data_IF_810701578283
#
_entry.id   IF_810701578283
#
_cell.length_a   1.000
_cell.length_b   1.000
_cell.length_c   1.000
_cell.angle_alpha   90.00
_cell.angle_beta   90.00
_cell.angle_gamma   90.00
#
_symmetry.space_group_name_H-M   'P 1'
#
loop_
_entity.id
_entity.type
_entity.pdbx_description
1 polymer ?
#
# COMPACT_ATOMS: atom_id res chain seq x y z
N UNK A 1 5.89 -3.79 12.59
CA UNK A 1 5.44 -3.58 14.18
C UNK A 1 5.11 -2.22 15.00
N UNK A 2 7.01 -1.24 14.87
CA UNK A 2 6.46 0.06 16.16
C UNK A 2 6.10 0.88 15.02
N UNK A 3 5.99 1.19 13.50
CA UNK A 3 5.18 1.70 12.88
C UNK A 3 3.62 1.68 12.91
N UNK A 4 2.94 0.37 13.14
CA UNK A 4 1.71 0.47 13.11
C UNK A 4 0.62 0.76 14.89
N UNK A 5 1.67 0.62 15.92
CA UNK A 5 1.54 1.82 17.18
C UNK A 5 1.96 2.88 17.13
N UNK A 6 2.08 3.63 15.86
CA UNK A 6 2.34 5.07 15.57
C UNK A 6 3.65 5.39 16.36
N UNK A 7 4.45 4.12 16.54
CA UNK A 7 6.04 4.42 17.15
C UNK A 7 6.92 5.24 16.30
N UNK A 8 7.13 6.04 15.80
CA UNK A 8 8.22 6.48 14.73
C UNK A 8 9.28 6.64 15.62
N UNK A 9 9.57 7.02 16.50
CA UNK A 9 10.42 7.12 17.35
C UNK A 9 11.66 6.15 17.63
N UNK A 10 10.82 4.93 18.07
CA UNK A 10 11.34 3.65 18.22
C UNK A 10 11.90 3.02 16.86
N UNK A 11 11.00 3.12 15.65
CA UNK A 11 11.13 2.61 14.44
C UNK A 11 12.18 3.05 13.71
N UNK A 12 12.87 4.11 13.84
CA UNK A 12 14.22 5.18 13.55
C UNK A 12 15.27 4.75 14.60
N UNK A 13 15.00 5.09 15.48
CA UNK A 13 16.35 4.35 16.49
C UNK A 13 16.69 2.75 16.03
N UNK A 14 15.84 1.84 15.77
CA UNK A 14 15.99 0.95 15.59
C UNK A 14 16.65 0.37 14.28
N UNK A 15 16.36 0.91 13.05
CA UNK A 15 16.80 1.33 11.81
C UNK A 15 18.80 2.05 12.16
N UNK A 16 18.78 2.82 12.97
CA UNK A 16 19.82 3.84 13.11
C UNK A 16 20.75 2.56 14.08
N UNK A 17 20.46 2.28 14.97
CA UNK A 17 21.07 1.11 15.45
C UNK A 17 21.51 -0.43 14.58
N UNK A 18 20.86 -0.30 13.78
CA UNK A 18 20.59 -1.73 12.33
C UNK A 18 22.05 -1.26 11.68
N UNK A 19 21.62 0.19 11.09
CA UNK A 19 22.95 0.57 10.43
C UNK A 19 24.50 0.84 10.91
N UNK A 20 24.50 1.19 11.89
CA UNK A 20 25.63 1.38 13.36
C UNK A 20 26.11 -0.33 13.26
N UNK A 21 25.67 -0.92 13.38
CA UNK A 21 25.92 -2.47 13.31
C UNK A 21 26.67 -2.81 11.84
N UNK A 22 26.17 -2.82 11.03
CA UNK A 22 26.27 -3.07 9.83
C UNK A 22 27.81 -2.33 9.70
N UNK A 23 27.95 -0.79 9.52
CA UNK A 23 29.16 -0.33 9.93
C UNK A 23 30.22 -0.92 10.57
N UNK A 24 29.75 -1.30 11.97
CA UNK A 24 30.85 -1.87 12.97
C UNK A 24 31.74 -3.18 12.28
N UNK A 25 30.78 -4.35 11.23
CA UNK A 25 31.70 -5.06 10.72
C UNK A 25 31.64 -5.48 9.51
N UNK A 26 32.14 -3.66 9.04
CA UNK A 26 32.50 -3.57 7.89
C UNK A 26 32.06 -4.12 6.98
N UNK A 27 30.18 -4.63 6.83
CA UNK A 27 29.71 -4.98 5.92
C UNK A 27 28.70 -3.44 5.71
N UNK A 28 28.18 -3.66 4.26
CA UNK A 28 27.27 -2.64 4.54
C UNK A 28 25.93 -3.33 4.66
N UNK A 29 24.58 -2.42 5.15
CA UNK A 29 23.52 -3.31 5.10
C UNK A 29 23.48 -3.85 3.75
N UNK A 30 22.48 -5.54 3.74
CA UNK A 30 22.00 -5.94 2.38
C UNK A 30 21.00 -4.96 1.60
N UNK A 31 21.54 -5.04 0.37
CA UNK A 31 21.01 -3.73 -0.60
C UNK A 31 19.88 -4.45 -1.07
N UNK A 32 18.99 -5.58 -0.35
CA UNK A 32 17.55 -5.47 -0.56
C UNK A 32 16.89 -4.68 -0.69
N UNK A 33 15.38 -4.79 -1.37
CA UNK A 33 14.40 -3.86 -1.83
C UNK A 33 13.85 -3.71 -0.53
N UNK A 34 13.79 -4.47 0.09
CA UNK A 34 12.94 -4.80 1.52
C UNK A 34 13.46 -3.24 2.44
N UNK A 35 15.16 -3.96 2.71
CA UNK A 35 15.98 -2.83 3.34
C UNK A 35 15.78 -1.11 3.10
N UNK A 36 16.25 -1.20 1.35
CA UNK A 36 15.92 -0.33 0.84
C UNK A 36 14.29 0.74 0.89
N UNK A 37 13.40 0.11 0.81
CA UNK A 37 11.86 0.70 0.87
C UNK A 37 11.63 0.66 2.19
N UNK A 38 12.25 0.38 3.85
CA UNK A 38 12.01 0.84 4.84
C UNK A 38 12.97 2.39 5.18
N UNK A 39 14.21 1.97 4.33
CA UNK A 39 14.56 3.57 4.35
C UNK A 39 13.98 4.78 3.98
N UNK A 40 13.58 4.60 2.67
CA UNK A 40 12.85 5.89 2.27
C UNK A 40 11.25 5.61 2.90
N UNK A 41 10.27 4.48 3.57
CA UNK A 41 10.01 4.50 4.32
C UNK A 41 9.69 5.56 5.32
N UNK A 42 10.76 5.43 6.02
CA UNK A 42 11.03 6.06 7.64
C UNK A 42 10.84 7.51 7.81
N UNK A 43 11.55 8.17 6.54
CA UNK A 43 11.86 9.95 6.16
C UNK A 43 10.24 10.56 5.81
N UNK A 44 9.64 9.42 4.83
CA UNK A 44 8.39 9.45 4.32
C UNK A 44 7.38 9.88 5.09
N UNK A 45 7.19 9.14 6.39
CA UNK A 45 6.39 9.03 7.14
C UNK A 45 6.89 10.26 8.11
N UNK A 46 7.94 10.84 8.31
CA UNK A 46 8.45 11.73 9.08
C UNK A 46 7.95 13.37 8.56
N UNK A 47 8.09 13.30 7.11
CA UNK A 47 7.38 14.21 6.67
C UNK A 47 6.03 14.15 6.40
N UNK A 48 5.03 13.40 6.94
CA UNK A 48 4.13 13.61 6.37
C UNK A 48 3.31 13.65 4.73
N UNK A 49 3.56 12.76 3.60
CA UNK A 49 4.02 12.87 2.35
C UNK A 49 3.38 11.59 2.04
N UNK A 50 1.96 11.32 2.12
CA UNK A 50 1.17 10.44 1.93
C UNK A 50 0.96 10.21 0.03
N UNK A 51 1.71 10.70 -1.04
CA UNK A 51 1.79 10.72 -2.29
C UNK A 51 3.03 10.16 -2.59
N UNK A 52 4.15 10.59 -1.58
CA UNK A 52 5.46 9.87 -1.59
C UNK A 52 5.16 8.25 -0.96
N UNK A 53 4.52 8.03 -0.25
CA UNK A 53 4.12 6.98 0.32
C UNK A 53 3.78 5.45 -0.59
N UNK A 54 2.87 6.35 -1.29
CA UNK A 54 1.48 5.97 -2.35
C UNK A 54 2.94 5.10 -3.65
N UNK A 55 3.43 6.05 -3.62
CA UNK A 55 4.47 5.62 -4.64
C UNK A 55 5.42 4.80 -4.16
N UNK A 56 5.94 4.70 -2.79
CA UNK A 56 6.88 3.66 -2.17
C UNK A 56 6.34 2.75 -2.38
N UNK A 57 5.02 2.05 -1.95
CA UNK A 57 4.11 1.01 -1.90
C UNK A 57 3.98 0.54 -3.55
N UNK A 58 3.95 1.57 -5.05
CA UNK A 58 3.60 0.92 -5.89
C UNK A 58 5.20 0.58 -6.51
N UNK A 59 6.24 1.35 -5.98
CA UNK A 59 7.71 0.88 -6.75
C UNK A 59 7.98 -0.10 -5.81
N UNK A 60 7.64 -0.43 -4.91
CA UNK A 60 8.52 -1.75 -3.68
C UNK A 60 7.16 -2.92 -4.03
N UNK A 61 6.61 -2.69 -4.59
CA UNK A 61 5.35 -4.08 -4.81
C UNK A 61 5.24 -5.35 -4.52
N UNK A 62 6.44 -5.66 -5.22
CA UNK A 62 6.83 -7.01 -5.74
C UNK A 62 7.98 -7.35 -4.38
N UNK A 63 8.13 -6.81 -3.21
CA UNK A 63 8.53 -7.29 -2.39
C UNK A 63 7.59 -7.42 -0.97
N UNK A 64 6.77 -6.25 -1.31
CA UNK A 64 5.67 -5.85 -0.30
C UNK A 64 4.67 -7.31 -0.35
N UNK A 65 4.20 -7.86 -1.63
CA UNK A 65 3.05 -8.52 -2.09
C UNK A 65 3.74 -10.32 -1.17
N UNK A 66 4.96 -10.37 -1.68
CA UNK A 66 6.06 -11.62 -0.74
C UNK A 66 5.23 -12.01 0.42
N UNK A 67 4.96 -10.90 1.61
CA UNK A 67 3.91 -11.35 2.87
C UNK A 67 2.81 -10.41 2.37
N UNK A 68 1.49 -11.09 2.93
CA UNK A 68 0.17 -10.30 2.44
C UNK A 68 0.36 -9.55 3.53
N UNK A 69 0.50 -9.72 5.10
CA UNK A 69 0.91 -9.40 6.05
C UNK A 69 0.99 -7.92 6.19
N UNK A 70 2.28 -7.61 5.32
CA UNK A 70 2.81 -6.31 5.19
C UNK A 70 2.17 -5.32 4.26
N UNK A 71 0.93 -5.67 3.52
CA UNK A 71 0.07 -4.62 2.74
C UNK A 71 -1.10 -4.50 3.98
N UNK A 72 -1.30 -5.05 5.04
CA UNK A 72 -2.33 -4.95 6.07
C UNK A 72 -1.33 -3.60 6.96
N UNK A 73 -0.14 -4.44 7.14
CA UNK A 73 0.47 -3.07 8.17
C UNK A 73 0.51 -1.96 7.51
N UNK A 74 0.90 -2.27 6.18
CA UNK A 74 1.07 -0.67 5.45
C UNK A 74 -0.19 0.04 5.44
N UNK A 75 -1.27 -0.49 5.42
CA UNK A 75 -2.61 -0.23 5.46
C UNK A 75 -3.29 0.64 6.78
N UNK A 76 -2.88 -0.25 8.01
CA UNK A 76 -2.65 0.79 9.01
C UNK A 76 -1.58 1.37 9.53
N UNK A 77 -0.90 1.75 8.82
CA UNK A 77 0.20 2.86 9.00
C UNK A 77 -0.69 4.02 8.33
N UNK A 78 -1.01 3.79 7.25
CA UNK A 78 -1.37 4.80 6.17
C UNK A 78 -3.07 5.49 7.38
N UNK A 79 -3.77 4.49 8.19
CA UNK A 79 -4.55 5.57 8.63
C UNK A 79 -4.16 5.83 9.49
N UNK A 80 -2.91 5.40 10.43
CA UNK A 80 -2.53 6.15 11.46
C UNK A 80 -1.26 7.51 10.87
N UNK A 81 -1.09 7.35 10.11
CA UNK A 81 -0.44 8.48 10.04
C UNK A 81 -0.96 9.75 8.86
N UNK A 82 -1.81 9.15 8.06
CA UNK A 82 -2.34 9.80 7.18
C UNK A 82 -4.04 10.25 7.28
N UNK A 83 -4.41 9.20 8.49
CA UNK A 83 -6.22 9.38 8.06
C UNK A 83 -6.82 8.39 7.34
N UNK A 84 -5.69 7.93 6.17
CA UNK A 84 -6.41 7.09 4.91
C UNK A 84 -6.94 6.26 5.76
N UNK A 85 -8.70 6.11 5.37
CA UNK A 85 -9.68 5.01 5.77
C UNK A 85 -9.26 3.90 4.82
N UNK A 86 -8.97 2.45 5.60
CA UNK A 86 -8.78 1.61 5.12
C UNK A 86 -9.57 1.03 4.09
N UNK A 87 -8.86 0.67 2.91
CA UNK A 87 -10.33 0.13 1.47
C UNK A 87 -10.71 -1.16 2.29
N UNK A 88 -12.26 -1.21 2.80
CA UNK A 88 -12.68 -2.75 3.18
C UNK A 88 -12.67 -3.48 1.91
N UNK A 89 -12.29 -4.57 2.05
CA UNK A 89 -11.90 -5.62 1.18
C UNK A 89 -13.03 -5.61 -0.28
N UNK A 90 -14.44 -5.58 0.56
CA UNK A 90 -15.35 -5.41 0.10
C UNK A 90 -15.87 -4.23 -0.62
N UNK A 91 -15.40 -2.97 -0.37
CA UNK A 91 -15.24 -2.03 -1.19
C UNK A 91 -14.99 -2.05 -2.49
N UNK A 92 -14.04 -3.02 -2.93
CA UNK A 92 -13.80 -3.00 -4.19
C UNK A 92 -14.24 -3.97 -5.19
N UNK A 93 -14.82 -5.13 -4.41
CA UNK A 93 -16.03 -6.30 -4.88
C UNK A 93 -16.95 -5.83 -5.06
N UNK A 94 -17.61 -4.42 -4.57
CA UNK A 94 -18.79 -3.68 -5.11
C UNK A 94 -18.70 -3.08 -6.39
N UNK A 95 -17.78 -2.52 -6.81
CA UNK A 95 -17.02 -1.49 -7.31
C UNK A 95 -17.51 -2.81 -9.26
N UNK A 96 -16.85 -3.13 -9.01
CA UNK A 96 -16.53 -4.65 -10.02
C UNK A 96 -17.99 -4.89 -10.35
N UNK A 97 -19.11 -5.58 -9.21
CA UNK A 97 -20.11 -5.87 -9.36
C UNK A 97 -21.18 -5.07 -10.02
N UNK A 98 -20.67 -3.47 -9.97
CA UNK A 98 -21.85 -2.11 -10.25
C UNK A 98 -21.77 -1.68 -11.83
N UNK A 99 -19.90 -2.35 -12.23
CA UNK A 99 -19.66 -2.37 -13.57
C UNK A 99 -20.58 -3.36 -14.30
N UNK A 100 -20.34 -4.38 -14.15
CA UNK A 100 -20.49 -5.77 -14.82
C UNK A 100 -22.28 -5.84 -14.13
N UNK A 101 -22.98 -4.93 -13.78
CA UNK A 101 -24.49 -4.65 -13.77
C UNK A 101 -24.68 -3.75 -14.99
N UNK A 102 -23.70 -2.53 -14.90
CA UNK A 102 -24.27 -1.60 -15.70
C UNK A 102 -24.09 -2.30 -17.35
N UNK A 103 -22.64 -2.98 -17.82
CA UNK A 103 -22.92 -3.82 -18.95
C UNK A 103 -23.45 -4.41 -19.14
N UNK A 104 -24.59 -5.36 -18.70
CA UNK A 104 -24.97 -6.32 -19.11
C UNK A 104 -26.65 -5.46 -19.12
N UNK A 105 -26.94 -4.31 -17.94
CA UNK A 105 -28.10 -3.57 -17.98
C UNK A 105 -27.98 -2.55 -19.86
N UNK A 106 -26.87 -1.95 -20.43
CA UNK A 106 -26.67 -1.50 -21.14
C UNK A 106 -27.10 -2.79 -23.02
N UNK A 107 -26.51 -3.91 -22.31
CA UNK A 107 -26.61 -4.95 -23.31
C UNK A 107 -28.27 -5.24 -23.90
N UNK A 108 -29.02 -5.09 -22.72
CA UNK A 108 -30.46 -5.28 -22.90
C UNK A 108 -31.26 -4.12 -23.29
N UNK A 109 -30.92 -3.16 -23.21
CA UNK A 109 -31.99 -1.98 -23.45
C UNK A 109 -31.24 -1.99 -24.79
N UNK A 110 -30.38 -2.06 -25.42
CA UNK A 110 -29.60 -2.23 -26.86
C UNK A 110 -30.41 -3.06 -27.41
N UNK A 111 -30.74 -4.61 -26.98
CA UNK A 111 -31.07 -5.91 -27.50
C UNK A 111 -32.90 -5.15 -27.54
N UNK A 112 -33.22 -4.61 -26.87
CA UNK A 112 -34.78 -4.18 -26.52
C UNK A 112 -35.34 -3.16 -27.84
N UNK A 113 -34.18 -2.30 -27.84
CA UNK A 113 -34.25 -0.93 -29.50
C UNK A 113 -34.23 -2.04 -30.59
N UNK A 114 -33.38 -2.61 -30.81
CA UNK A 114 -33.28 -3.87 -31.64
C UNK A 114 -34.61 -4.32 -32.21
N UNK A 115 -35.91 -4.83 -31.15
CA UNK A 115 -36.84 -5.81 -31.30
C UNK A 115 -38.12 -4.59 -31.75
N UNK A 116 -38.10 -3.46 -31.87
CA UNK A 116 -39.15 -2.47 -32.00
C UNK A 116 -39.19 -1.52 -33.20
N UNK A 117 -38.06 -2.12 -33.92
CA UNK A 117 -38.23 -1.62 -35.66
C UNK A 117 -38.12 -2.76 -36.27
N UNK A 118 -38.99 -3.51 -36.47
CA UNK A 118 -39.59 -4.61 -37.04
C UNK A 118 -41.07 -5.06 -36.99
#
# INVERSE_FOLDING_TARGET
>A
MYLSMGNLRDANFLMDELKKHAQYEEHDLPQSDLIQFISYLLPTLQRDALPLFNKLRTNYKSCIDREPAFNELLDEIAELFYGVQRRNPLQGMFGDIFKDFDVLNDNVISSNALYNCI
#
